data_IF_614265641403
#
_entry.id   IF_614265641403
#
_cell.length_a   1.000
_cell.length_b   1.000
_cell.length_c   1.000
_cell.angle_alpha   90.00
_cell.angle_beta   90.00
_cell.angle_gamma   90.00
#
_symmetry.space_group_name_H-M   'P 1'
#
loop_
_entity.id
_entity.type
_entity.pdbx_description
1 polymer ?
#
# COMPACT_ATOMS: atom_id res chain seq x y z
N UNK A 1 -5.41 32.17 63.06
CA UNK A 1 -6.75 32.21 62.16
C UNK A 1 -5.56 31.94 60.83
N UNK A 2 -5.50 30.89 60.70
CA UNK A 2 -4.59 29.93 59.92
C UNK A 2 -5.48 29.51 58.77
N UNK A 3 -5.33 29.77 57.29
CA UNK A 3 -6.10 29.57 56.19
C UNK A 3 -5.29 28.49 55.19
N UNK A 4 -6.52 27.43 54.84
CA UNK A 4 -6.13 26.20 54.58
C UNK A 4 -6.15 26.55 52.90
N UNK A 5 -5.06 26.01 52.97
CA UNK A 5 -5.28 26.25 51.35
C UNK A 5 -5.66 24.56 50.57
N UNK A 6 -6.63 24.60 49.58
CA UNK A 6 -7.72 23.76 49.30
C UNK A 6 -6.95 23.37 47.43
N UNK A 7 -6.33 22.30 47.49
CA UNK A 7 -5.58 21.98 46.20
C UNK A 7 -6.95 20.97 45.48
N UNK A 8 -7.42 21.35 44.39
CA UNK A 8 -8.26 20.36 44.02
C UNK A 8 -8.06 19.18 43.23
N UNK A 9 -8.39 17.87 43.72
CA UNK A 9 -7.98 16.43 42.41
C UNK A 9 -7.87 16.99 41.25
N UNK A 10 -7.06 16.21 40.98
CA UNK A 10 -7.22 15.97 39.30
C UNK A 10 -7.90 15.01 38.73
N UNK A 11 -7.96 16.33 37.49
CA UNK A 11 -8.72 15.57 36.44
C UNK A 11 -8.27 14.55 35.65
N UNK A 12 -8.17 13.71 35.89
CA UNK A 12 -8.28 12.54 34.73
C UNK A 12 -7.73 12.74 33.06
N UNK A 13 -6.59 12.48 33.33
CA UNK A 13 -6.12 12.48 31.62
C UNK A 13 -6.06 10.77 30.94
N UNK A 14 -7.61 11.03 30.38
CA UNK A 14 -7.62 9.95 29.66
C UNK A 14 -6.64 9.78 28.56
N UNK A 15 -6.12 8.72 28.67
CA UNK A 15 -4.85 7.68 27.47
C UNK A 15 -6.20 7.73 26.22
N UNK A 16 -6.40 9.05 25.48
CA UNK A 16 -7.11 8.45 24.60
C UNK A 16 -5.96 8.41 23.25
N UNK A 17 -5.89 6.64 23.45
CA UNK A 17 -5.39 5.86 22.41
C UNK A 17 -6.00 6.43 21.32
N UNK A 18 -5.62 7.26 20.33
CA UNK A 18 -6.32 7.19 19.11
C UNK A 18 -5.61 6.04 17.93
N UNK A 19 -6.79 5.33 18.20
CA UNK A 19 -6.67 3.72 17.64
C UNK A 19 -7.40 4.76 16.32
N UNK A 20 -6.26 4.43 15.08
CA UNK A 20 -6.72 5.03 13.84
C UNK A 20 -8.03 4.01 12.96
N UNK A 21 -8.91 5.15 12.69
CA UNK A 21 -10.30 4.23 12.60
C UNK A 21 -9.99 3.26 11.61
N UNK A 22 -10.57 1.72 12.07
CA UNK A 22 -10.52 0.61 11.05
C UNK A 22 -11.60 0.92 9.68
N UNK A 23 -10.85 1.69 8.80
CA UNK A 23 -11.83 1.89 7.68
C UNK A 23 -12.15 0.65 6.87
N UNK A 24 -13.40 -0.52 7.10
CA UNK A 24 -14.35 -1.11 6.33
C UNK A 24 -14.94 -0.67 5.52
N UNK A 25 -14.10 -1.25 4.68
CA UNK A 25 -14.04 -0.52 3.02
C UNK A 25 -15.39 -1.46 2.90
N UNK A 26 -16.73 -1.40 2.10
CA UNK A 26 -17.27 -2.14 1.40
C UNK A 26 -16.81 -2.75 -0.16
N UNK A 27 -17.01 -4.05 -0.21
CA UNK A 27 -16.77 -4.86 -1.03
C UNK A 27 -17.01 -4.22 -2.25
N UNK A 28 -15.55 -3.70 -3.14
CA UNK A 28 -15.81 -4.05 -4.66
C UNK A 28 -15.83 -5.08 -5.28
N UNK A 29 -16.87 -5.03 -6.49
CA UNK A 29 -17.06 -6.49 -7.15
C UNK A 29 -15.29 -6.31 -8.05
N UNK A 30 -15.17 -7.82 -8.23
CA UNK A 30 -14.20 -8.17 -8.81
C UNK A 30 -13.58 -7.50 -10.46
N UNK A 31 -12.58 -7.07 -10.32
CA UNK A 31 -11.96 -6.63 -11.76
C UNK A 31 -11.66 -7.91 -13.07
N UNK A 32 -12.29 -7.72 -13.59
CA UNK A 32 -12.10 -8.53 -14.89
C UNK A 32 -10.79 -9.09 -15.37
N UNK A 33 -10.13 -10.18 -15.26
CA UNK A 33 -8.49 -10.44 -15.53
C UNK A 33 -8.89 -10.59 -16.87
N UNK A 34 -7.93 -9.39 -16.93
CA UNK A 34 -7.34 -9.51 -19.04
C UNK A 34 -6.19 -11.04 -18.75
N UNK A 35 -6.81 -11.67 -19.67
CA UNK A 35 -6.06 -12.76 -19.88
C UNK A 35 -4.76 -12.79 -20.91
N UNK A 36 -3.47 -12.57 -20.37
CA UNK A 36 -2.36 -12.91 -20.73
C UNK A 36 -1.93 -13.53 -21.69
N UNK A 37 -2.24 -13.36 -22.77
CA UNK A 37 -2.66 -15.15 -23.49
C UNK A 37 -0.75 -15.43 -24.09
N UNK A 38 -0.50 -16.73 -23.29
CA UNK A 38 0.97 -17.23 -23.42
C UNK A 38 1.40 -17.07 -25.07
N UNK A 39 2.76 -16.99 -24.97
CA UNK A 39 3.13 -17.48 -26.14
C UNK A 39 3.59 -18.97 -27.16
N UNK A 40 2.94 -19.01 -28.42
CA UNK A 40 3.24 -19.84 -29.22
C UNK A 40 4.96 -20.54 -29.45
N UNK A 41 5.40 -21.45 -28.63
CA UNK A 41 6.35 -22.08 -29.46
C UNK A 41 6.15 -23.01 -30.19
N UNK A 42 6.03 -23.26 -31.87
CA UNK A 42 6.32 -23.63 -32.86
C UNK A 42 7.68 -24.49 -33.31
N UNK A 43 8.03 -25.60 -32.76
CA UNK A 43 8.41 -26.65 -32.73
C UNK A 43 9.04 -28.12 -31.92
N UNK A 44 8.39 -28.75 -32.27
CA UNK A 44 8.43 -30.22 -31.58
C UNK A 44 7.63 -31.13 -32.39
N UNK A 45 8.38 -31.83 -33.36
CA UNK A 45 7.90 -32.74 -34.31
C UNK A 45 8.26 -34.14 -33.58
N UNK A 46 7.69 -34.59 -33.03
CA UNK A 46 7.51 -36.01 -32.28
C UNK A 46 6.76 -36.94 -33.02
N UNK A 47 7.16 -37.40 -33.67
CA UNK A 47 5.94 -38.85 -34.53
C UNK A 47 5.90 -39.83 -33.77
N UNK A 48 4.93 -40.34 -33.30
CA UNK A 48 4.72 -41.73 -32.17
C UNK A 48 3.91 -42.41 -33.52
N UNK A 49 5.10 -43.69 -34.01
CA UNK A 49 5.00 -44.35 -34.89
C UNK A 49 3.94 -46.02 -34.48
N UNK A 50 2.85 -46.21 -34.46
CA UNK A 50 2.30 -47.40 -34.31
C UNK A 50 1.04 -47.66 -35.34
N UNK A 51 0.82 -48.72 -35.95
CA UNK A 51 -0.05 -49.20 -36.41
C UNK A 51 -1.36 -50.02 -36.28
N UNK A 52 -2.55 -49.89 -36.29
CA UNK A 52 -3.76 -50.33 -36.33
C UNK A 52 -4.04 -51.59 -36.87
N UNK A 53 -4.51 -52.79 -36.12
CA UNK A 53 -4.86 -53.98 -37.07
C UNK A 53 -6.29 -53.69 -37.56
N UNK A 54 -6.41 -54.73 -38.38
CA UNK A 54 -7.95 -54.92 -38.95
C UNK A 54 -8.84 -54.91 -37.94
N UNK A 55 -8.84 -55.08 -36.51
CA UNK A 55 -10.34 -55.12 -35.48
C UNK A 55 -9.78 -53.88 -34.69
N UNK A 56 -8.94 -52.73 -35.12
CA UNK A 56 -8.81 -51.43 -34.24
C UNK A 56 -8.17 -51.61 -33.12
N UNK A 57 -7.41 -52.43 -32.99
CA UNK A 57 -6.46 -52.86 -31.70
C UNK A 57 -5.03 -52.63 -32.12
N UNK A 58 -4.31 -51.15 -31.12
CA UNK A 58 -3.04 -50.77 -31.48
C UNK A 58 -1.82 -51.32 -30.74
N UNK A 59 -1.45 -51.94 -32.06
CA UNK A 59 -0.35 -53.01 -31.67
C UNK A 59 1.30 -52.59 -31.92
N UNK A 60 1.86 -52.29 -30.73
CA UNK A 60 3.12 -51.72 -30.98
C UNK A 60 4.20 -52.07 -31.46
N UNK A 61 4.94 -52.07 -32.45
CA UNK A 61 6.15 -52.46 -33.36
C UNK A 61 7.61 -53.28 -32.25
N UNK A 62 7.27 -54.52 -31.87
CA UNK A 62 8.06 -55.14 -31.02
C UNK A 62 9.64 -55.33 -32.48
N UNK A 63 11.10 -54.85 -31.98
CA UNK A 63 11.80 -55.60 -32.59
C UNK A 63 12.51 -56.71 -31.86
N UNK A 64 12.96 -57.90 -32.30
CA UNK A 64 13.58 -58.95 -32.01
C UNK A 64 15.28 -58.86 -31.17
N UNK A 65 15.13 -58.82 -29.99
CA UNK A 65 16.42 -59.32 -29.65
C UNK A 65 17.30 -58.73 -28.63
N UNK A 66 16.43 -58.91 -27.46
CA UNK A 66 17.66 -59.04 -26.20
C UNK A 66 16.83 -59.87 -25.05
N UNK A 67 17.10 -61.25 -24.57
CA UNK A 67 17.02 -61.67 -23.64
C UNK A 67 17.82 -61.14 -22.34
N UNK A 68 17.16 -60.53 -21.73
CA UNK A 68 17.31 -60.08 -20.58
C UNK A 68 16.52 -60.05 -19.51
N UNK A 69 16.23 -61.47 -18.58
CA UNK A 69 15.51 -61.65 -17.73
C UNK A 69 15.27 -60.25 -16.70
N UNK A 70 13.66 -59.75 -17.17
CA UNK A 70 13.07 -58.59 -16.17
C UNK A 70 12.70 -59.73 -14.86
N UNK A 71 13.50 -59.44 -13.68
CA UNK A 71 12.63 -59.34 -12.35
C UNK A 71 11.45 -58.34 -12.73
N UNK A 72 10.40 -58.86 -12.40
CA UNK A 72 9.57 -58.26 -12.06
C UNK A 72 9.16 -57.79 -10.67
N UNK A 73 10.07 -56.68 -10.60
CA UNK A 73 10.17 -55.79 -9.09
C UNK A 73 8.87 -55.71 -9.23
N UNK A 74 8.14 -56.54 -8.56
CA UNK A 74 6.56 -55.01 -8.02
C UNK A 74 7.10 -53.77 -7.33
N UNK A 75 7.23 -52.50 -8.04
CA UNK A 75 6.88 -51.18 -7.10
C UNK A 75 6.14 -51.39 -6.53
N UNK A 76 6.38 -52.06 -5.37
CA UNK A 76 6.09 -51.74 -4.31
C UNK A 76 6.38 -50.33 -3.43
N UNK A 77 4.93 -49.52 -3.87
CA UNK A 77 4.86 -48.34 -3.33
C UNK A 77 5.11 -48.17 -1.60
N UNK A 78 6.21 -48.52 -1.01
CA UNK A 78 6.30 -48.51 0.23
C UNK A 78 7.67 -48.70 1.01
N UNK A 79 8.86 -47.93 0.59
CA UNK A 79 10.14 -47.46 0.63
C UNK A 79 10.18 -45.97 0.37
N UNK A 80 8.98 -45.52 1.12
CA UNK A 80 9.64 -44.25 1.88
C UNK A 80 10.13 -44.55 3.12
N UNK A 81 11.12 -44.34 3.32
CA UNK A 81 11.66 -44.53 4.75
C UNK A 81 11.01 -43.86 5.62
N UNK A 82 11.03 -44.56 6.96
CA UNK A 82 10.40 -43.66 8.06
C UNK A 82 10.98 -42.18 8.13
N UNK A 83 12.33 -42.13 7.79
CA UNK A 83 12.96 -40.66 8.26
C UNK A 83 12.71 -39.91 6.96
N UNK A 84 12.11 -39.95 6.13
CA UNK A 84 11.83 -39.17 5.25
C UNK A 84 10.44 -38.37 5.42
N UNK A 85 9.80 -39.15 5.80
CA UNK A 85 8.36 -38.92 6.45
C UNK A 85 8.56 -37.88 7.53
N UNK A 86 9.05 -38.09 8.29
CA UNK A 86 9.50 -37.27 9.40
C UNK A 86 10.27 -35.92 9.37
N UNK A 87 11.24 -35.71 8.13
CA UNK A 87 11.76 -34.67 7.73
C UNK A 87 10.63 -33.50 7.06
N UNK A 88 9.32 -34.36 6.12
CA UNK A 88 8.71 -33.74 5.11
C UNK A 88 7.54 -33.36 6.27
N UNK A 89 7.41 -33.87 7.50
CA UNK A 89 6.46 -33.13 8.60
C UNK A 89 6.89 -32.18 9.17
N UNK A 90 8.12 -32.09 9.67
CA UNK A 90 8.92 -30.67 10.46
C UNK A 90 9.14 -30.09 9.67
N UNK A 91 9.16 -30.37 8.36
CA UNK A 91 9.25 -28.81 7.42
C UNK A 91 7.85 -28.26 7.39
N UNK A 92 6.66 -29.02 6.96
CA UNK A 92 5.28 -28.18 6.90
C UNK A 92 5.07 -27.55 8.14
N UNK A 93 5.65 -28.17 9.42
CA UNK A 93 5.09 -27.82 10.71
C UNK A 93 6.31 -26.28 10.99
N UNK A 94 7.61 -26.02 10.36
CA UNK A 94 7.97 -24.66 10.37
C UNK A 94 7.72 -24.06 9.39
N UNK A 95 7.06 -24.07 8.36
CA UNK A 95 6.58 -23.29 7.17
C UNK A 95 5.08 -22.85 7.76
N UNK A 96 4.57 -23.48 8.55
CA UNK A 96 3.23 -22.97 9.03
C UNK A 96 3.23 -22.28 10.30
N UNK A 97 4.25 -22.91 11.54
CA UNK A 97 4.70 -21.80 12.25
C UNK A 97 4.96 -20.48 11.74
N UNK A 98 5.88 -20.28 10.45
CA UNK A 98 6.32 -18.90 9.62
C UNK A 98 5.01 -18.26 9.36
N UNK A 99 4.05 -18.76 8.83
CA UNK A 99 2.67 -18.45 8.16
C UNK A 99 2.18 -17.44 9.33
N UNK A 100 1.95 -18.41 10.55
CA UNK A 100 1.04 -17.92 11.43
C UNK A 100 1.79 -16.43 12.36
N UNK A 101 3.50 -16.63 12.55
CA UNK A 101 4.37 -15.19 12.60
C UNK A 101 3.90 -13.99 11.73
N UNK A 102 3.77 -14.35 10.33
CA UNK A 102 3.16 -13.12 9.80
C UNK A 102 2.37 -13.05 9.75
N UNK A 103 1.33 -13.79 9.63
CA UNK A 103 -0.24 -13.38 10.04
C UNK A 103 -0.27 -12.55 11.12
N UNK A 104 0.11 -13.01 12.26
CA UNK A 104 -0.14 -12.18 13.61
C UNK A 104 0.89 -10.88 13.93
N UNK A 105 1.99 -10.81 12.87
CA UNK A 105 2.42 -9.50 12.99
C UNK A 105 1.18 -8.16 12.39
N UNK A 106 1.38 -9.25 11.12
CA UNK A 106 0.80 -8.20 9.91
C UNK A 106 -0.54 -7.52 10.57
N UNK A 107 -1.03 -8.47 11.15
CA UNK A 107 -2.11 -7.87 11.82
C UNK A 107 -2.35 -7.27 12.75
N UNK A 108 -1.34 -7.37 13.97
CA UNK A 108 -0.54 -6.49 15.13
C UNK A 108 -0.11 -4.92 14.58
N UNK A 109 0.23 -4.93 13.21
CA UNK A 109 0.52 -3.52 12.35
C UNK A 109 -0.30 -2.91 11.88
N UNK A 110 -1.05 -3.72 11.18
CA UNK A 110 -2.53 -2.82 10.23
C UNK A 110 -3.02 -2.53 11.12
N UNK A 111 -3.56 -3.20 12.79
CA UNK A 111 -4.14 -2.55 13.93
C UNK A 111 -3.80 -1.33 14.47
N UNK A 112 -2.45 -0.97 14.44
CA UNK A 112 -2.15 0.61 14.98
C UNK A 112 -2.08 1.55 13.88
N UNK A 113 -1.79 1.35 12.51
CA UNK A 113 -1.49 2.13 11.49
C UNK A 113 -1.81 1.88 9.94
N UNK A 114 -2.49 2.39 8.87
CA UNK A 114 -2.47 2.26 8.22
C UNK A 114 -0.51 1.94 7.45
N UNK A 115 -0.91 1.11 6.63
CA UNK A 115 0.48 0.86 5.72
C UNK A 115 0.57 0.28 4.70
N UNK A 116 1.54 0.85 3.28
CA UNK A 116 1.41 0.44 2.50
C UNK A 116 1.70 -1.20 2.24
N UNK A 117 1.59 -1.68 1.26
CA UNK A 117 2.15 -3.12 1.13
C UNK A 117 3.74 -3.29 1.36
N UNK A 118 4.58 -2.19 0.40
CA UNK A 118 5.71 -1.87 0.76
C UNK A 118 6.15 -2.02 2.05
N UNK A 119 5.96 -1.03 2.95
CA UNK A 119 5.89 -1.00 4.57
C UNK A 119 5.55 -2.03 5.06
N UNK A 120 4.52 -2.84 4.84
CA UNK A 120 4.57 -4.16 5.71
C UNK A 120 5.74 -5.11 5.11
N UNK A 121 5.68 -5.26 4.21
CA UNK A 121 6.76 -5.88 3.21
C UNK A 121 8.03 -5.68 4.43
N UNK A 122 8.63 -4.85 4.40
CA UNK A 122 9.93 -4.45 5.01
C UNK A 122 9.61 -4.68 6.42
N UNK A 123 8.75 -4.48 6.92
CA UNK A 123 8.40 -5.01 8.89
C UNK A 123 8.67 -6.57 8.66
N UNK A 124 7.80 -7.30 7.82
CA UNK A 124 7.90 -8.60 7.77
C UNK A 124 9.74 -9.50 7.44
N UNK A 125 10.35 -8.96 6.50
CA UNK A 125 11.55 -8.93 5.89
C UNK A 125 12.48 -8.99 7.79
N UNK A 126 11.99 -7.20 8.22
CA UNK A 126 12.79 -7.33 9.23
C UNK A 126 13.16 -8.05 10.29
N UNK A 127 11.98 -9.19 10.40
CA UNK A 127 11.66 -10.39 11.40
C UNK A 127 11.96 -11.71 10.94
N UNK A 128 13.03 -11.60 9.92
CA UNK A 128 13.40 -12.77 8.83
C UNK A 128 12.35 -13.69 8.54
N UNK A 129 11.32 -13.53 8.20
CA UNK A 129 10.58 -14.23 7.38
C UNK A 129 10.89 -14.74 5.98
N UNK A 130 10.58 -15.35 5.74
CA UNK A 130 10.72 -16.15 4.11
C UNK A 130 9.82 -15.10 3.03
N UNK A 131 10.78 -14.98 1.97
CA UNK A 131 10.10 -13.78 0.93
C UNK A 131 8.46 -14.91 0.10
N UNK A 132 8.75 -16.37 0.26
CA UNK A 132 7.59 -16.50 -0.05
C UNK A 132 6.00 -16.50 0.79
N UNK A 133 6.90 -16.39 2.16
CA UNK A 133 5.60 -16.76 2.92
C UNK A 133 5.00 -15.03 3.02
N UNK A 134 6.13 -14.00 2.90
CA UNK A 134 5.49 -12.96 3.16
C UNK A 134 4.88 -12.39 1.87
N UNK A 135 5.21 -13.08 0.41
CA UNK A 135 4.29 -12.83 -0.72
C UNK A 135 3.13 -13.34 -0.66
N UNK A 136 3.06 -14.47 0.02
CA UNK A 136 1.59 -15.37 0.03
C UNK A 136 0.45 -14.94 1.21
N UNK A 137 1.47 -14.18 2.29
CA UNK A 137 1.02 -13.38 3.18
C UNK A 137 0.15 -12.04 2.80
N UNK A 138 1.04 -11.17 2.29
CA UNK A 138 0.38 -9.60 1.89
C UNK A 138 -0.20 -9.97 0.73
N UNK A 139 -0.66 -11.58 -0.37
CA UNK A 139 -1.46 -11.16 -1.02
C UNK A 139 -2.99 -11.45 -0.96
N UNK A 140 -2.97 -12.41 0.43
CA UNK A 140 -4.05 -12.60 1.17
C UNK A 140 -4.95 -11.47 2.15
N UNK A 141 -3.93 -10.35 2.24
CA UNK A 141 -4.20 -9.07 2.90
C UNK A 141 -4.83 -8.44 1.66
N UNK A 142 -4.55 -8.43 0.74
CA UNK A 142 -5.16 -7.39 -0.84
C UNK A 142 -6.76 -8.01 -0.84
N UNK A 143 -6.63 -9.71 -0.48
CA UNK A 143 -7.94 -10.43 -1.51
C UNK A 143 -8.57 -10.11 -0.24
N UNK A 144 -8.68 -10.11 0.92
CA UNK A 144 -9.59 -9.75 2.32
C UNK A 144 -10.04 -8.31 2.31
N UNK A 145 -8.98 -7.51 1.24
CA UNK A 145 -9.39 -6.06 1.42
C UNK A 145 -8.81 -5.14 2.31
N UNK A 146 -8.20 -6.20 3.60
CA UNK A 146 -7.09 -5.41 4.77
C UNK A 146 -5.77 -4.49 4.36
N UNK A 147 -5.36 -4.62 2.63
CA UNK A 147 -3.86 -4.00 2.54
C UNK A 147 -5.03 -3.66 1.41
N UNK A 148 -4.68 -1.96 1.41
CA UNK A 148 -5.23 -1.86 -0.06
C UNK A 148 -4.38 0.34 -0.49
N UNK A 149 -3.34 0.13 -1.20
CA UNK A 149 -1.98 1.09 -1.40
C UNK A 149 -3.50 2.05 -1.97
N UNK A 150 -4.24 2.07 -2.36
CA UNK A 150 -4.99 2.95 -2.96
C UNK A 150 -5.79 3.58 -2.05
N UNK A 151 -6.58 2.86 -1.22
CA UNK A 151 -7.52 3.35 -0.11
C UNK A 151 -6.34 3.90 0.78
N UNK A 152 -5.34 3.60 1.42
CA UNK A 152 -4.17 4.08 1.75
C UNK A 152 -3.79 5.83 1.31
N UNK A 153 -3.82 5.69 -0.04
CA UNK A 153 -3.02 7.35 -0.44
C UNK A 153 -4.67 7.89 -0.79
N UNK A 154 -5.94 7.47 -0.89
CA UNK A 154 -6.76 8.62 -0.69
C UNK A 154 -7.29 9.27 0.62
N UNK A 155 -6.98 8.33 1.85
CA UNK A 155 -7.04 8.53 2.77
C UNK A 155 -6.18 9.65 3.78
N UNK A 156 -4.46 9.54 2.90
CA UNK A 156 -3.26 10.49 3.25
C UNK A 156 -3.78 11.79 2.38
N UNK A 157 -3.85 11.12 1.20
CA UNK A 157 -4.33 13.05 0.72
C UNK A 157 -5.24 13.98 1.59
N UNK A 158 -6.34 13.54 2.05
CA UNK A 158 -7.09 14.71 2.94
C UNK A 158 -6.98 14.64 4.10
N UNK A 159 -5.62 13.48 4.98
CA UNK A 159 -5.21 13.75 5.80
C UNK A 159 -3.80 14.63 5.82
N UNK A 160 -3.41 14.63 4.57
CA UNK A 160 -2.27 15.53 4.95
C UNK A 160 -2.45 16.83 4.36
N UNK A 161 -3.35 16.98 3.38
CA UNK A 161 -3.91 18.65 3.22
C UNK A 161 -4.68 19.08 4.21
N UNK A 162 -5.42 18.26 4.73
CA UNK A 162 -6.15 18.93 6.20
C UNK A 162 -4.65 19.45 7.62
N UNK A 163 -4.20 18.51 8.03
CA UNK A 163 -3.27 18.48 8.94
C UNK A 163 -1.83 19.08 8.95
N UNK A 164 -1.37 18.99 7.75
CA UNK A 164 -0.22 19.57 7.15
C UNK A 164 -0.16 20.22 6.09
N UNK A 165 -1.57 21.26 5.31
CA UNK A 165 -1.78 21.90 4.42
C UNK A 165 -1.09 22.09 3.18
N UNK A 166 -0.68 20.66 2.96
CA UNK A 166 -0.22 20.43 1.50
C UNK A 166 -1.06 20.32 0.25
N UNK A 167 -0.33 21.20 -0.51
CA UNK A 167 -0.68 21.09 -1.78
C UNK A 167 -0.17 19.71 -3.07
N UNK A 168 -1.02 19.21 -3.95
CA UNK A 168 -0.47 18.26 -4.54
C UNK A 168 0.69 17.95 -4.89
N UNK A 169 1.38 18.62 -5.31
CA UNK A 169 3.02 18.34 -5.44
C UNK A 169 3.38 17.78 -4.31
N UNK A 170 2.99 18.50 -2.81
CA UNK A 170 3.84 18.25 -1.51
C UNK A 170 3.06 16.76 -1.42
N UNK A 171 2.05 16.37 -1.16
CA UNK A 171 1.22 15.02 -1.22
C UNK A 171 1.65 13.90 -1.88
N UNK A 172 2.18 13.96 -3.17
CA UNK A 172 2.73 13.97 -3.94
C UNK A 172 4.02 12.52 -3.49
N UNK A 173 4.55 13.69 -2.99
CA UNK A 173 6.22 13.59 -2.32
C UNK A 173 6.17 12.57 -1.04
N UNK A 174 5.20 12.67 0.13
CA UNK A 174 4.66 12.00 0.70
C UNK A 174 4.23 10.74 0.57
N UNK A 175 3.59 10.24 -0.23
CA UNK A 175 2.98 8.91 -1.01
C UNK A 175 4.27 8.58 -1.46
N UNK A 176 4.98 8.85 -2.54
CA UNK A 176 6.03 8.05 -2.50
C UNK A 176 7.09 7.92 -1.53
N UNK A 177 7.03 8.68 -1.02
CA UNK A 177 8.55 8.14 0.72
C UNK A 177 7.14 7.29 0.97
N UNK A 178 6.16 6.53 0.97
CA UNK A 178 5.34 5.30 1.56
C UNK A 178 5.58 4.25 0.70
N UNK A 179 6.38 4.92 -0.79
CA UNK A 179 6.21 3.89 -2.09
C UNK A 179 4.68 2.88 -2.14
N UNK A 180 4.28 3.84 -2.48
CA UNK A 180 2.93 3.80 -3.50
C UNK A 180 2.90 3.75 -4.39
N UNK A 181 2.30 2.70 -5.19
CA UNK A 181 2.79 2.69 -6.36
C UNK A 181 1.66 4.41 -7.13
N UNK A 182 2.68 4.09 -8.48
CA UNK A 182 2.25 5.86 -9.67
C UNK A 182 0.88 5.78 -9.71
N UNK A 183 0.23 5.12 -10.08
CA UNK A 183 -1.18 4.32 -10.49
C UNK A 183 -2.05 4.90 -9.46
N UNK A 184 -1.23 4.74 -8.42
CA UNK A 184 -2.62 4.47 -7.33
C UNK A 184 -2.75 6.47 -6.30
N UNK A 185 -1.20 7.04 -6.90
CA UNK A 185 -1.13 8.15 -6.57
C UNK A 185 -1.82 9.14 -7.58
N UNK A 186 -1.45 9.01 -8.79
CA UNK A 186 -2.45 9.77 -9.65
C UNK A 186 -4.00 9.34 -9.65
N UNK A 187 -4.71 7.93 -8.94
CA UNK A 187 -5.49 8.00 -9.21
C UNK A 187 -6.45 8.83 -8.05
N UNK A 188 -5.54 8.80 -6.37
CA UNK A 188 -5.77 9.27 -5.33
C UNK A 188 -5.80 10.85 -5.63
N UNK A 189 -4.79 11.43 -6.52
CA UNK A 189 -4.28 12.68 -6.51
C UNK A 189 -5.83 13.46 -7.43
N UNK A 190 -5.86 12.61 -8.63
CA UNK A 190 -7.39 13.29 -9.48
C UNK A 190 -8.99 13.32 -8.65
N UNK A 191 -9.05 12.71 -7.65
CA UNK A 191 -10.18 12.85 -6.69
C UNK A 191 -9.93 14.26 -6.08
N UNK A 192 -8.71 14.72 -5.75
CA UNK A 192 -8.40 15.89 -5.44
C UNK A 192 -9.25 17.14 -6.53
N UNK A 193 -10.16 18.44 -6.25
CA UNK A 193 -10.32 19.19 -6.94
C UNK A 193 -9.77 20.52 -6.67
N UNK A 194 -9.35 20.36 -8.17
CA UNK A 194 -9.09 22.65 -8.44
C UNK A 194 -8.94 23.71 -7.08
N UNK A 195 -10.73 23.45 -7.26
CA UNK A 195 -11.30 24.60 -6.18
C UNK A 195 -10.78 24.67 -4.83
N UNK A 196 -10.99 23.50 -4.35
CA UNK A 196 -10.58 23.49 -3.02
C UNK A 196 -9.27 23.33 -2.54
N UNK A 197 -8.34 23.30 -3.23
CA UNK A 197 -6.78 23.30 -3.77
C UNK A 197 -6.51 24.75 -3.47
N UNK A 198 -7.58 25.73 -4.17
CA UNK A 198 -7.17 27.23 -4.37
C UNK A 198 -7.61 27.66 -3.36
N UNK A 199 -9.04 27.49 -3.02
CA UNK A 199 -9.48 27.20 -1.26
C UNK A 199 -8.59 27.75 -0.19
N UNK A 200 -7.69 26.23 0.12
CA UNK A 200 -6.80 26.10 1.06
C UNK A 200 -5.43 26.52 0.60
N UNK A 201 -5.25 27.06 -0.28
CA UNK A 201 -4.36 28.02 -0.43
C UNK A 201 -4.63 29.57 -0.09
N UNK A 202 -5.56 29.81 -0.19
CA UNK A 202 -5.91 31.13 -0.13
C UNK A 202 -5.96 31.34 1.21
N UNK A 203 -6.71 30.37 1.80
CA UNK A 203 -6.61 30.30 3.84
C UNK A 203 -5.18 30.36 4.61
N UNK A 204 -4.01 29.51 3.99
CA UNK A 204 -3.07 29.73 4.19
C UNK A 204 -2.36 30.75 3.74
N UNK A 205 -2.09 31.39 3.00
CA UNK A 205 -1.93 32.98 2.37
C UNK A 205 -2.70 33.71 3.14
N UNK A 206 -3.68 34.10 3.47
CA UNK A 206 -4.17 34.64 4.42
C UNK A 206 -3.60 34.80 5.86
N UNK A 207 -3.74 33.40 6.53
CA UNK A 207 -2.98 33.23 7.46
C UNK A 207 -1.37 33.85 7.44
N UNK A 208 -0.79 33.36 6.56
CA UNK A 208 1.12 33.83 6.86
C UNK A 208 0.86 35.40 6.34
N UNK A 209 0.22 36.08 5.65
CA UNK A 209 0.13 37.70 5.22
C UNK A 209 0.08 38.30 6.84
N UNK A 210 -1.09 37.55 7.63
CA UNK A 210 -1.77 38.28 8.57
C UNK A 210 -0.01 38.44 9.95
N UNK A 211 0.64 37.14 9.72
CA UNK A 211 2.01 37.02 10.70
C UNK A 211 2.90 37.91 9.54
N UNK A 212 3.00 38.91 8.88
CA UNK A 212 4.05 39.33 8.12
C UNK A 212 3.51 40.89 7.81
N UNK A 213 2.58 41.19 8.80
CA UNK A 213 1.99 42.71 8.59
C UNK A 213 2.66 43.79 8.84
N UNK A 214 4.10 43.56 9.11
CA UNK A 214 5.28 44.78 9.40
C UNK A 214 5.99 45.15 8.41
N UNK A 215 6.01 44.04 7.37
CA UNK A 215 6.81 43.85 5.94
C UNK A 215 5.84 44.74 4.89
N UNK A 216 6.55 45.14 3.90
CA UNK A 216 6.19 45.69 2.79
C UNK A 216 5.58 45.05 1.74
N UNK A 217 4.59 45.08 1.36
CA UNK A 217 3.89 44.47 -0.30
C UNK A 217 4.61 43.50 -0.54
N UNK A 218 5.90 44.04 -1.55
CA UNK A 218 6.84 43.09 -1.43
C UNK A 218 7.23 41.93 -1.05
N UNK A 219 8.01 42.22 0.31
CA UNK A 219 8.32 41.37 0.93
C UNK A 219 7.71 40.37 1.76
N UNK A 220 6.72 40.56 1.78
CA UNK A 220 5.48 39.81 1.83
C UNK A 220 4.81 38.68 1.04
N UNK A 221 4.60 38.97 -0.51
CA UNK A 221 4.64 38.41 -1.63
C UNK A 221 5.39 37.51 -1.65
N UNK A 222 6.57 37.95 -1.41
CA UNK A 222 7.53 36.81 -2.00
C UNK A 222 7.86 35.73 -0.94
N UNK A 223 7.69 36.14 0.17
CA UNK A 223 7.82 35.53 1.72
C UNK A 223 6.57 34.04 1.67
N UNK A 224 5.31 34.52 1.18
CA UNK A 224 4.41 34.46 1.20
C UNK A 224 4.12 32.87 -0.14
N UNK A 225 4.75 33.45 -1.19
CA UNK A 225 5.32 32.64 -2.73
C UNK A 225 5.94 31.59 -2.23
N UNK A 226 7.23 31.44 -1.90
CA UNK A 226 8.26 30.72 -0.68
C UNK A 226 7.52 29.76 0.04
N UNK A 227 6.93 30.22 0.89
CA UNK A 227 5.70 29.16 1.85
C UNK A 227 5.42 28.80 1.02
N UNK A 228 4.13 29.09 -0.17
CA UNK A 228 3.36 27.49 -0.64
C UNK A 228 4.03 27.39 -1.50
N UNK A 229 5.10 27.60 -2.08
CA UNK A 229 6.01 26.62 -2.88
C UNK A 229 6.42 25.47 -1.86
N UNK A 230 7.15 25.32 -0.57
CA UNK A 230 7.61 24.44 -0.02
C UNK A 230 6.38 23.55 0.57
N UNK A 231 5.17 23.96 0.25
CA UNK A 231 4.03 23.53 0.57
C UNK A 231 3.55 22.55 -0.45
N UNK A 232 3.98 22.59 -1.49
CA UNK A 232 4.09 22.00 -2.84
C UNK A 232 2.64 22.68 -3.47
N UNK A 233 2.30 23.76 -3.53
CA UNK A 233 1.73 24.34 -4.08
C UNK A 233 1.72 24.24 -6.14
N UNK A 234 1.13 24.78 -6.83
CA UNK A 234 1.34 24.99 -8.31
C UNK A 234 1.83 26.46 -8.57
N UNK A 235 2.72 27.28 -9.44
CA UNK A 235 2.57 28.33 -9.09
C UNK A 235 1.27 29.60 -9.93
N UNK A 236 0.26 28.38 -10.55
CA UNK A 236 -1.11 29.37 -10.61
C UNK A 236 -2.01 29.52 -9.54
N UNK A 237 -1.70 28.22 -9.05
CA UNK A 237 -2.31 28.53 -7.66
C UNK A 237 -2.15 29.20 -6.49
N UNK A 238 -0.70 29.73 -6.55
CA UNK A 238 0.06 30.28 -5.41
C UNK A 238 -0.09 32.05 -6.17
N UNK A 239 0.18 32.01 -7.33
CA UNK A 239 -0.05 33.60 -7.76
C UNK A 239 -1.91 33.91 -7.16
N UNK A 240 -2.49 33.24 -7.77
CA UNK A 240 -3.91 33.23 -7.31
C UNK A 240 -4.39 33.58 -6.54
N UNK A 241 -3.71 32.56 -5.20
CA UNK A 241 -3.93 32.86 -3.62
C UNK A 241 -3.29 34.25 -3.06
N UNK A 242 -2.12 34.47 -3.14
CA UNK A 242 -1.79 35.56 -2.79
C UNK A 242 -2.74 36.94 -3.77
N UNK A 243 -2.81 36.90 -4.60
CA UNK A 243 -3.77 38.15 -5.06
C UNK A 243 -5.16 38.06 -4.05
N UNK A 244 -5.48 37.13 -4.57
CA UNK A 244 -6.91 37.24 -3.43
C UNK A 244 -6.51 37.52 -2.03
N UNK A 245 -6.16 36.89 -1.38
CA UNK A 245 -5.34 37.19 -0.21
C UNK A 245 -4.65 38.57 0.19
N UNK A 246 -4.13 39.18 -0.66
CA UNK A 246 -3.74 40.71 -0.04
C UNK A 246 -4.73 41.70 -0.35
N UNK A 247 -5.92 41.26 -1.49
CA UNK A 247 -6.90 42.14 -1.53
C UNK A 247 -7.81 42.11 -0.56
N UNK A 248 -8.29 41.12 -0.48
CA UNK A 248 -8.92 40.75 1.58
C UNK A 248 -8.06 41.29 2.89
N UNK A 249 -6.94 41.16 2.94
CA UNK A 249 -6.08 41.75 3.99
C UNK A 249 -5.87 43.29 3.74
N UNK A 250 -5.77 43.97 2.54
CA UNK A 250 -6.04 45.55 2.50
C UNK A 250 -7.63 46.10 2.66
N UNK A 251 -8.32 45.26 2.66
CA UNK A 251 -10.44 45.73 2.79
C UNK A 251 -10.35 45.82 4.71
N UNK A 252 -9.62 44.41 5.40
CA UNK A 252 -9.70 45.22 6.59
C UNK A 252 -8.90 45.63 7.43
N UNK A 253 -8.15 46.92 6.44
CA UNK A 253 -7.35 47.67 7.22
C UNK A 253 -7.55 49.43 7.51
N UNK A 254 -8.91 49.34 6.85
CA UNK A 254 -9.90 50.58 6.68
C UNK A 254 -9.87 51.00 8.34
N UNK A 255 -9.89 51.21 9.30
CA UNK A 255 -10.50 51.83 10.56
C UNK A 255 -10.77 53.18 10.28
N UNK A 256 -11.67 53.82 9.42
CA UNK A 256 -12.48 55.52 9.48
C UNK A 256 -12.11 55.50 11.08
N UNK A 257 -11.34 56.46 11.04
CA UNK A 257 -11.35 57.59 12.33
C UNK A 257 -12.51 58.85 13.09
#
# INVERSE_FOLDING_TARGET
MTGMVRFPPSSDSEDSEHVAPVVFLQRRPARERVAFTRFDDPDGDASFGGTLDENGEFVPKEEPGAARRARVTTISGSDLSDAELEDEHAQKDAEQKARDRAAKLSLDQLARRGMSRWELEQVLKKREIDDETIRIQLNRLEDVGLLDDHALATYLVSTLQERKGLGSAGIKQELKRKHIPEYDIESALAELHDEEEEARAIELAMKRIRQLSTYDDDVVRRRVHAFLARKGYDGHTINSAISVAMAKHKGFGVRFE
#
